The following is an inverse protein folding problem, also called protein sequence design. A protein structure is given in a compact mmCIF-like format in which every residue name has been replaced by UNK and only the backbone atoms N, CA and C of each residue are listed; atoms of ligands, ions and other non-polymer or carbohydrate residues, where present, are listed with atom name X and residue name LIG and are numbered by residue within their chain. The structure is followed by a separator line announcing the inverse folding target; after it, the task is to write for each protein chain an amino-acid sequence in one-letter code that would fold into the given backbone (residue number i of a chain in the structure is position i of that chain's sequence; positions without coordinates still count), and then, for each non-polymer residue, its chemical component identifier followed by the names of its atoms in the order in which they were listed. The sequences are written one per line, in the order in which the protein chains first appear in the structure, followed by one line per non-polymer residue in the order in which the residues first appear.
data_IF_455697304119
#
_entry.id   IF_455697304119
#
_cell.length_a   1.000
_cell.length_b   1.000
_cell.length_c   1.000
_cell.angle_alpha   90.00
_cell.angle_beta   90.00
_cell.angle_gamma   90.00
#
_symmetry.space_group_name_H-M   'P 1'
#
loop_
_entity.id
_entity.type
_entity.pdbx_description
1 polymer ?
#
# COMPACT_ATOMS: atom_id res chain seq x y z
N UNK A 1 -13.48 1.54 10.70
CA UNK A 1 -12.43 1.18 10.25
C UNK A 1 -12.33 -0.36 10.01
N UNK A 2 -12.57 -1.02 11.23
CA UNK A 2 -12.59 -2.43 10.56
C UNK A 2 -13.49 -3.19 10.23
N UNK A 3 -14.59 -2.76 9.85
CA UNK A 3 -15.55 -3.55 9.08
C UNK A 3 -15.48 -3.23 7.97
N UNK A 4 -14.53 -1.79 7.32
CA UNK A 4 -14.39 -1.88 5.64
C UNK A 4 -13.47 -2.70 5.29
N UNK A 5 -12.21 -2.56 6.19
CA UNK A 5 -11.02 -3.87 6.18
C UNK A 5 -11.94 -5.47 6.01
N UNK A 6 -12.47 -5.90 6.77
CA UNK A 6 -13.34 -6.95 6.98
C UNK A 6 -14.29 -7.11 5.41
N UNK A 7 -14.61 -5.87 5.31
CA UNK A 7 -15.60 -5.94 3.66
C UNK A 7 -14.75 -6.17 3.17
N UNK A 8 -13.52 -5.25 2.38
CA UNK A 8 -12.54 -5.79 1.41
C UNK A 8 -11.90 -7.27 1.56
N UNK A 9 -11.24 -7.50 2.63
CA UNK A 9 -10.93 -8.78 2.73
C UNK A 9 -11.93 -10.06 2.06
N UNK A 10 -13.26 -9.88 2.83
CA UNK A 10 -13.97 -11.09 2.09
C UNK A 10 -14.56 -10.81 0.79
N UNK A 11 -14.47 -9.90 0.32
CA UNK A 11 -14.24 -9.12 -0.96
C UNK A 11 -13.27 -10.14 -1.90
N UNK A 12 -12.16 -9.78 -1.44
CA UNK A 12 -10.94 -10.51 -2.03
C UNK A 12 -11.41 -11.87 -2.24
N UNK A 13 -11.38 -12.42 -0.77
CA UNK A 13 -11.24 -13.54 -0.89
C UNK A 13 -12.13 -14.89 -1.36
N UNK A 14 -13.46 -13.74 -1.55
CA UNK A 14 -14.39 -14.45 -2.74
C UNK A 14 -14.05 -14.61 -3.83
N UNK A 15 -13.67 -13.34 -4.28
CA UNK A 15 -13.52 -13.15 -5.96
C UNK A 15 -12.57 -13.21 -6.64
N UNK A 16 -11.31 -13.61 -5.66
CA UNK A 16 -10.00 -13.68 -6.12
C UNK A 16 -9.49 -14.94 -5.33
N UNK A 17 -8.08 -15.33 -6.01
CA UNK A 17 -6.94 -16.23 -5.21
C UNK A 17 -6.09 -15.71 -4.22
N UNK A 18 -6.24 -14.35 -4.09
CA UNK A 18 -5.32 -13.82 -3.45
C UNK A 18 -5.55 -13.74 -1.87
N UNK A 19 -4.59 -12.20 -1.07
CA UNK A 19 -4.89 -11.63 -0.14
C UNK A 19 -4.67 -10.80 -0.09
N UNK A 20 -4.82 -9.56 0.76
CA UNK A 20 -4.47 -8.04 1.28
C UNK A 20 -3.08 -8.30 1.92
N UNK A 21 -2.80 -9.33 2.73
CA UNK A 21 -1.29 -9.29 3.11
C UNK A 21 -1.22 -8.86 4.62
N UNK A 22 -2.98 -8.59 5.27
CA UNK A 22 -3.08 -7.51 6.13
C UNK A 22 -2.15 -7.60 7.38
N UNK A 23 -1.48 -7.03 8.02
CA UNK A 23 -0.79 -7.05 9.64
C UNK A 23 -1.60 -7.32 10.88
N UNK A 24 -1.26 -7.78 11.72
CA UNK A 24 -2.00 -7.33 13.01
C UNK A 24 -1.66 -6.08 13.28
N UNK A 25 -3.27 -5.52 13.94
CA UNK A 25 -2.92 -3.94 14.35
C UNK A 25 -1.74 -3.37 15.14
N UNK A 26 -1.16 -2.09 14.79
CA UNK A 26 -0.15 -1.53 15.62
C UNK A 26 -0.88 -1.26 17.20
N UNK A 27 0.12 -1.11 17.81
CA UNK A 27 -0.59 -1.01 19.70
C UNK A 27 -0.72 0.78 19.20
N UNK A 28 -1.81 0.76 20.49
CA UNK A 28 -1.88 2.78 20.97
C UNK A 28 0.19 3.26 21.59
N UNK A 29 0.53 2.44 22.33
CA UNK A 29 2.03 3.19 22.57
C UNK A 29 3.01 3.33 21.37
N UNK A 30 2.84 2.55 20.30
CA UNK A 30 3.17 2.42 18.95
C UNK A 30 3.05 3.89 18.20
N UNK A 31 1.89 3.69 18.41
CA UNK A 31 1.03 4.76 17.41
C UNK A 31 1.45 5.98 18.00
N UNK A 32 1.02 6.26 19.35
CA UNK A 32 1.65 7.23 20.29
C UNK A 32 2.92 8.20 20.09
N UNK A 33 4.15 6.87 20.31
CA UNK A 33 5.33 7.06 19.69
C UNK A 33 5.62 7.29 18.46
N UNK A 34 4.83 7.04 17.27
CA UNK A 34 5.08 7.59 15.97
C UNK A 34 4.51 9.01 16.03
N UNK A 35 2.92 9.31 16.47
CA UNK A 35 2.73 10.58 16.40
C UNK A 35 3.62 11.48 17.07
N UNK A 36 4.20 11.74 18.39
CA UNK A 36 5.19 11.91 19.23
C UNK A 36 6.65 12.28 18.13
N UNK A 37 6.87 11.22 17.35
CA UNK A 37 8.18 11.40 16.79
C UNK A 37 8.07 12.45 15.53
N UNK A 38 7.20 11.96 14.48
CA UNK A 38 6.65 13.17 13.83
C UNK A 38 6.23 14.48 14.05
N UNK A 39 6.08 14.52 15.20
CA UNK A 39 5.16 15.82 15.69
C UNK A 39 3.81 15.99 15.22
N UNK A 40 3.35 15.59 15.05
CA UNK A 40 1.40 15.87 14.22
C UNK A 40 1.07 14.18 15.00
N UNK A 41 -0.38 14.79 14.81
CA UNK A 41 -1.51 13.25 15.53
C UNK A 41 -2.14 12.82 14.61
N UNK A 42 -2.30 11.97 14.22
CA UNK A 42 -2.78 11.13 12.89
C UNK A 42 -4.54 11.46 12.82
N UNK A 43 -5.14 11.60 11.56
CA UNK A 43 -5.91 11.38 11.33
C UNK A 43 -7.28 10.49 12.56
N UNK A 44 -8.52 10.00 13.29
CA UNK A 44 -9.03 9.51 13.59
C UNK A 44 -9.00 8.44 13.08
N UNK A 45 -9.61 8.41 11.57
CA UNK A 45 -9.16 7.19 10.63
C UNK A 45 -8.19 6.77 10.19
N UNK A 46 -7.21 7.21 9.85
CA UNK A 46 -6.00 6.77 9.80
C UNK A 46 -5.48 5.92 11.03
N UNK A 47 -5.28 6.70 12.15
CA UNK A 47 -5.37 5.90 13.30
C UNK A 47 -5.91 4.57 13.95
N UNK A 48 -7.18 5.00 13.20
CA UNK A 48 -8.21 3.63 13.60
C UNK A 48 -8.13 2.60 12.50
N UNK A 49 -7.30 2.85 11.49
CA UNK A 49 -6.76 1.86 10.37
C UNK A 49 -5.52 1.40 10.60
N UNK A 50 -4.48 1.42 11.44
CA UNK A 50 -3.36 1.25 12.12
C UNK A 50 -3.85 0.24 13.10
N UNK A 51 -4.70 0.83 14.18
CA UNK A 51 -5.35 -0.12 15.20
C UNK A 51 -5.91 -1.91 14.68
N UNK A 52 -6.31 -1.54 13.27
CA UNK A 52 -7.18 -2.78 12.75
C UNK A 52 -6.05 -3.56 12.00
N UNK A 53 -5.16 -2.90 11.05
CA UNK A 53 -3.83 -3.13 10.36
C UNK A 53 -3.05 -2.50 10.52
N UNK A 54 -1.75 -2.76 10.63
CA UNK A 54 0.00 -2.44 10.44
C UNK A 54 0.30 -2.65 9.06
N UNK A 55 -0.74 -1.94 7.83
CA UNK A 55 0.08 -2.06 6.42
C UNK A 55 -0.10 -3.67 5.85
N UNK A 56 0.65 -3.57 5.16
CA UNK A 56 0.46 -5.13 4.22
C UNK A 56 1.80 -5.54 4.62
N UNK A 57 1.75 -7.01 4.10
CA UNK A 57 2.85 -7.87 4.15
C UNK A 57 3.49 -7.47 2.72
N UNK A 58 4.57 -6.88 2.44
CA UNK A 58 4.74 -7.16 0.72
C UNK A 58 5.22 -8.75 -0.28
N UNK A 59 4.34 -8.73 -1.19
CA UNK A 59 3.86 -10.08 -1.45
C UNK A 59 4.09 -9.55 -2.86
N UNK A 60 4.76 -10.69 -4.39
CA UNK A 60 4.63 -10.11 -5.73
C UNK A 60 2.96 -10.62 -6.12
N UNK A 61 2.42 -11.32 -4.85
CA UNK A 61 1.18 -11.89 -5.08
C UNK A 61 -0.08 -11.65 -4.17
N UNK A 62 0.39 -10.43 -3.78
CA UNK A 62 -0.42 -10.05 -3.01
C UNK A 62 -1.65 -9.25 -3.62
N UNK A 63 -2.80 -8.93 -3.33
CA UNK A 63 -3.99 -7.91 -3.28
C UNK A 63 -3.54 -6.25 -2.95
N UNK A 64 -4.20 -5.28 -3.79
CA UNK A 64 -3.89 -3.97 -3.54
C UNK A 64 -4.35 -3.21 -2.79
N UNK A 65 -4.21 -2.19 -1.84
CA UNK A 65 -5.12 -2.03 -0.90
C UNK A 65 -5.91 -0.98 -1.44
N UNK A 66 -5.69 -0.28 -2.69
CA UNK A 66 -5.59 0.89 -4.11
C UNK A 66 -5.01 0.54 -5.16
N UNK A 67 -6.39 0.56 -6.03
CA UNK A 67 -5.82 0.83 -7.60
C UNK A 67 -4.51 1.61 -7.82
N UNK A 68 -3.71 0.96 -8.23
CA UNK A 68 -2.24 2.08 -8.61
C UNK A 68 -1.30 2.43 -7.45
N UNK A 69 -1.39 2.09 -6.17
CA UNK A 69 -0.72 2.32 -4.84
C UNK A 69 0.14 1.30 -4.59
N UNK A 70 1.25 1.69 -4.34
CA UNK A 70 2.22 0.55 -3.89
C UNK A 70 1.86 0.03 -2.47
N UNK A 71 2.47 -1.04 -1.80
CA UNK A 71 1.90 -1.74 -0.53
C UNK A 71 1.68 -0.79 0.30
N UNK A 72 0.91 -1.15 1.16
CA UNK A 72 0.07 0.25 2.38
C UNK A 72 1.56 -0.86 3.27
N UNK A 73 2.37 0.40 4.21
CA UNK A 73 3.68 0.34 5.02
C UNK A 73 3.12 0.33 6.61
N UNK A 74 4.06 -0.75 6.85
CA UNK A 74 4.00 -0.77 8.20
C UNK A 74 4.00 0.88 9.08
N UNK A 75 3.65 0.90 10.47
CA UNK A 75 3.86 2.26 11.26
C UNK A 75 5.23 2.75 11.67
N UNK A 76 6.16 0.86 11.28
CA UNK A 76 7.59 1.46 11.38
C UNK A 76 8.19 1.62 10.01
N UNK A 77 7.86 1.48 9.63
CA UNK A 77 8.04 1.81 7.49
C UNK A 77 7.90 3.47 7.52
N UNK A 78 6.52 3.62 7.99
CA UNK A 78 6.47 5.03 7.78
C UNK A 78 7.19 5.86 8.56
N UNK A 79 7.83 5.76 10.13
CA UNK A 79 8.28 6.35 10.75
C UNK A 79 9.90 6.37 10.34
N UNK A 80 10.55 5.34 9.56
CA UNK A 80 11.43 5.32 9.07
C UNK A 80 11.86 5.99 7.68
N UNK A 81 11.01 5.93 6.44
CA UNK A 81 10.47 6.70 5.85
C UNK A 81 10.07 7.98 5.62
N UNK A 82 9.36 8.84 6.32
CA UNK A 82 9.04 10.34 7.16
C UNK A 82 10.54 10.91 7.22
N UNK A 83 11.14 9.54 8.36
CA UNK A 83 12.45 10.49 9.16
C UNK A 83 13.63 10.40 7.66
N UNK A 84 13.72 9.55 6.90
CA UNK A 84 14.43 9.51 5.64
C UNK A 84 14.62 10.67 4.99
N UNK A 85 12.92 11.03 4.76
CA UNK A 85 12.26 12.11 3.58
C UNK A 85 12.59 13.54 4.58
N UNK A 86 12.91 13.59 5.54
CA UNK A 86 12.85 14.86 6.10
C UNK A 86 13.97 15.52 5.74
N UNK A 87 14.94 14.69 5.04
CA UNK A 87 16.19 15.07 4.79
C UNK A 87 16.42 16.24 3.34
N UNK A 88 15.31 15.93 2.39
CA UNK A 88 15.54 16.70 1.31
C UNK A 88 13.84 17.61 1.58
N UNK A 89 13.78 18.32 2.47
CA UNK A 89 12.57 19.15 2.64
C UNK A 89 13.36 20.27 2.26
N UNK A 90 12.44 21.05 1.17
CA UNK A 90 12.97 22.15 0.61
C UNK A 90 12.05 23.39 1.32
N UNK A 91 13.22 24.46 1.20
CA UNK A 91 12.50 25.50 2.11
C UNK A 91 12.01 26.96 1.62
N UNK A 92 12.01 26.35 0.18
CA UNK A 92 11.58 27.45 -1.34
C UNK A 92 10.19 27.07 -1.31
N UNK A 93 8.71 28.16 -1.51
CA UNK A 93 7.74 27.92 -1.75
C UNK A 93 7.42 27.56 -3.19
N UNK A 94 7.40 26.26 -3.72
CA UNK A 94 6.86 26.13 -4.87
C UNK A 94 5.58 26.07 -5.05
N UNK A 95 5.37 26.29 -6.09
CA UNK A 95 3.92 26.46 -6.78
C UNK A 95 2.98 25.33 -6.45
N UNK A 96 1.78 25.39 -6.30
CA UNK A 96 0.85 24.09 -5.74
C UNK A 96 0.66 23.45 -7.17
N UNK A 97 0.50 22.31 -6.83
CA UNK A 97 0.18 21.32 -7.98
C UNK A 97 -1.01 21.56 -8.62
N UNK A 98 -2.09 21.94 -7.67
CA UNK A 98 -3.59 22.38 -8.31
C UNK A 98 -3.88 23.13 -7.17
N UNK A 99 -5.67 22.70 -6.84
CA UNK A 99 -6.18 23.85 -6.08
C UNK A 99 -6.01 23.17 -4.48
N UNK A 100 -5.92 22.26 -4.64
CA UNK A 100 -6.20 21.17 -3.31
C UNK A 100 -4.82 20.44 -2.74
N UNK A 101 -3.43 20.66 -3.80
CA UNK A 101 -2.30 19.93 -3.09
C UNK A 101 -1.39 20.58 -3.50
N UNK A 102 -0.56 21.67 -2.06
CA UNK A 102 0.37 22.30 -1.98
C UNK A 102 1.69 21.81 -3.04
N UNK A 103 2.45 22.39 -3.79
CA UNK A 103 3.42 22.16 -4.66
C UNK A 103 4.63 21.45 -3.74
N UNK A 104 5.10 21.46 -2.52
CA UNK A 104 5.81 20.18 -1.55
C UNK A 104 6.00 19.29 -1.66
N UNK A 105 6.99 18.25 -2.70
CA UNK A 105 7.27 17.16 -2.54
C UNK A 105 7.29 16.16 -1.53
N UNK A 106 8.04 16.98 -0.48
CA UNK A 106 8.67 16.36 0.50
C UNK A 106 8.15 17.80 2.05
N UNK A 107 7.14 17.33 2.89
CA UNK A 107 6.78 18.08 3.93
C UNK A 107 6.77 17.74 4.81
N UNK A 108 6.92 18.03 6.33
CA UNK A 108 7.08 17.36 7.63
C UNK A 108 5.34 17.04 8.09
N UNK A 109 4.62 17.60 7.55
CA UNK A 109 2.85 17.61 7.16
C UNK A 109 2.49 16.67 6.20
N UNK A 110 3.18 16.04 4.77
CA UNK A 110 2.84 15.27 4.26
C UNK A 110 3.79 13.63 4.52
N UNK A 111 2.78 12.86 5.21
CA UNK A 111 3.07 11.58 5.50
C UNK A 111 3.18 10.64 4.37
N UNK A 112 4.35 9.73 4.41
CA UNK A 112 4.35 8.53 3.70
C UNK A 112 3.44 7.34 4.50
N UNK A 113 2.80 6.82 3.58
CA UNK A 113 1.80 5.65 4.04
C UNK A 113 1.82 4.33 3.26
N UNK A 114 2.25 4.86 2.18
CA UNK A 114 2.71 3.84 0.88
C UNK A 114 3.44 3.96 0.17
N UNK A 115 3.94 2.50 -0.27
CA UNK A 115 5.74 2.88 -1.53
C UNK A 115 6.11 1.38 -1.55
N UNK A 116 6.91 2.04 -2.46
CA UNK A 116 7.52 0.04 -3.45
C UNK A 116 8.90 -0.01 -2.44
N UNK A 117 9.69 -1.22 -2.58
CA UNK A 117 10.85 -1.49 -1.65
C UNK A 117 12.03 -0.54 -1.64
N UNK A 118 11.39 0.32 -2.75
CA UNK A 118 12.74 1.56 -2.73
C UNK A 118 11.88 2.86 -2.29
N UNK A 119 10.53 3.17 -2.27
CA UNK A 119 10.55 3.94 -1.89
C UNK A 119 10.54 5.71 -3.05
N UNK A 120 10.86 4.74 -4.71
CA UNK A 120 11.20 6.00 -5.90
C UNK A 120 9.84 5.99 -6.74
N UNK A 121 8.80 5.51 -6.43
CA UNK A 121 7.40 5.53 -7.62
C UNK A 121 6.04 5.25 -6.74
N UNK A 122 5.47 5.25 -7.00
CA UNK A 122 3.81 5.19 -6.49
C UNK A 122 3.32 5.27 -5.19
N UNK A 123 4.26 6.33 -4.63
CA UNK A 123 4.15 6.87 -3.24
C UNK A 123 3.10 7.52 -2.82
N UNK A 124 2.26 6.78 -1.52
CA UNK A 124 1.05 7.46 -1.21
C UNK A 124 1.13 8.45 0.17
N UNK A 125 0.27 9.18 0.47
CA UNK A 125 1.08 9.86 1.34
C UNK A 125 -0.67 10.32 1.79
N UNK A 126 -0.58 10.44 3.42
CA UNK A 126 -1.67 11.25 3.95
C UNK A 126 -1.28 12.70 4.13
N UNK A 127 -1.74 14.07 3.48
CA UNK A 127 -1.68 14.86 3.11
C UNK A 127 -2.13 15.94 4.23
N UNK A 128 -1.39 16.52 5.25
CA UNK A 128 -1.77 17.04 6.42
C UNK A 128 -1.81 18.53 6.31
N UNK A 129 -1.27 19.52 5.00
CA UNK A 129 -0.97 21.04 4.03
C UNK A 129 -1.60 20.62 3.07
N UNK A 130 -2.78 20.39 2.97
CA UNK A 130 -3.74 20.81 1.89
C UNK A 130 -3.59 22.31 0.73
N UNK A 131 -3.39 22.42 -0.40
CA UNK A 131 -4.24 23.74 -0.79
C UNK A 131 -5.94 24.05 -0.51
N UNK A 132 -5.92 25.69 -0.70
CA UNK A 132 -7.22 25.90 -0.20
C UNK A 132 -8.30 25.42 -0.15
N UNK A 133 -8.78 24.83 -1.55
CA UNK A 133 -9.23 23.78 -1.57
C UNK A 133 -9.62 22.62 -1.31
N UNK A 134 -8.42 21.65 -0.71
CA UNK A 134 -8.24 20.17 0.18
C UNK A 134 -8.51 20.53 1.16
N UNK A 135 -8.39 18.58 2.01
CA UNK A 135 -8.88 18.49 2.94
C UNK A 135 -7.59 18.06 3.58
N UNK A 136 -7.48 18.73 5.09
CA UNK A 136 -6.73 18.40 6.21
C UNK A 136 -6.91 16.66 5.99
N UNK A 137 -5.91 15.50 5.80
CA UNK A 137 -6.18 14.41 5.81
C UNK A 137 -6.31 13.85 4.66
N UNK A 138 -6.60 14.17 3.61
CA UNK A 138 -6.71 13.98 2.31
C UNK A 138 -5.60 12.63 1.89
N UNK A 139 -6.00 11.55 1.04
CA UNK A 139 -5.05 10.67 0.48
C UNK A 139 -4.55 11.21 -0.62
N UNK A 140 -3.46 10.88 -1.13
CA UNK A 140 -2.51 11.76 -2.30
C UNK A 140 -2.01 10.70 -2.62
N UNK A 141 -1.51 10.42 -3.87
CA UNK A 141 -0.36 9.42 -4.04
C UNK A 141 0.00 10.30 -5.62
N UNK A 142 1.02 9.72 -5.84
CA UNK A 142 1.95 9.87 -7.49
C UNK A 142 1.35 8.98 -8.61
N UNK A 143 0.80 9.90 -9.37
CA UNK A 143 0.31 9.42 -10.77
C UNK A 143 1.35 9.56 -11.72
N UNK A 144 2.27 10.78 -12.17
CA UNK A 144 3.43 10.18 -12.73
C UNK A 144 4.60 10.75 -11.95
N UNK A 145 5.84 10.67 -12.52
CA UNK A 145 7.21 10.99 -11.54
C UNK A 145 6.68 12.62 -10.92
N UNK A 146 5.87 13.41 -11.61
CA UNK A 146 6.32 14.61 -11.34
C UNK A 146 4.35 15.16 -10.81
N UNK A 147 3.97 14.40 -10.58
CA UNK A 147 2.52 14.26 -10.77
C UNK A 147 1.55 13.94 -9.41
N UNK A 148 0.53 14.58 -8.88
CA UNK A 148 -0.12 14.23 -7.92
C UNK A 148 -1.51 14.29 -7.84
N UNK A 149 -2.51 13.07 -7.69
CA UNK A 149 -3.64 13.33 -7.46
C UNK A 149 -4.37 13.12 -6.27
N UNK A 150 -5.42 13.63 -5.92
CA UNK A 150 -6.11 13.18 -4.62
C UNK A 150 -7.51 12.47 -4.48
N UNK A 151 -6.96 11.32 -4.20
CA UNK A 151 -7.22 9.61 -4.17
C UNK A 151 -9.12 9.69 -3.59
N UNK A 152 -8.67 10.96 -2.44
CA UNK A 152 -10.41 11.00 -1.18
C UNK A 152 -9.75 11.88 -0.31
N UNK A 153 -11.11 12.19 0.06
CA UNK A 153 -10.87 13.57 1.12
C UNK A 153 -10.45 12.68 2.80
N UNK A 154 -10.37 11.41 2.90
CA UNK A 154 -9.77 11.07 3.83
C UNK A 154 -9.56 9.56 3.55
N UNK A 155 -8.36 8.68 4.28
CA UNK A 155 -7.93 7.26 4.18
C UNK A 155 -9.43 6.54 4.55
N UNK A 156 -10.33 6.88 5.14
CA UNK A 156 -11.82 6.41 5.43
C UNK A 156 -12.42 5.95 4.03
N UNK A 157 -12.34 7.13 3.74
CA UNK A 157 -13.45 7.79 1.91
C UNK A 157 -12.72 6.72 0.82
N UNK A 158 -11.54 7.10 1.18
CA UNK A 158 -10.40 5.95 -0.01
C UNK A 158 -11.04 4.44 -0.05
N UNK A 159 -11.18 4.04 1.51
CA UNK A 159 -11.10 2.99 1.17
C UNK A 159 -12.96 2.46 1.07
N UNK A 160 -13.77 3.31 1.65
CA UNK A 160 -15.37 3.23 0.84
C UNK A 160 -15.56 2.92 -0.45
N UNK A 161 -15.02 3.95 -1.02
CA UNK A 161 -14.80 4.16 -2.72
C UNK A 161 -14.32 3.41 -3.19
N UNK A 162 -13.47 2.25 -2.55
CA UNK A 162 -12.81 1.28 -3.51
C UNK A 162 -13.24 -0.07 -3.13
N UNK A 163 -13.74 -0.17 -2.21
CA UNK A 163 -14.87 -1.05 -1.78
C UNK A 163 -16.25 -0.81 -2.52
N UNK A 164 -16.34 0.08 -3.12
CA UNK A 164 -18.13 0.50 -3.80
C UNK A 164 -17.61 0.01 -5.23
N UNK A 165 -16.01 0.40 -5.56
CA UNK A 165 -16.31 0.26 -7.35
C UNK A 165 -15.94 -1.23 -7.18
N UNK A 166 -14.85 -2.27 -6.75
CA UNK A 166 -15.24 -3.93 -6.44
C UNK A 166 -16.71 -3.96 -6.68
N UNK A 167 -17.44 -3.99 -5.62
CA UNK A 167 -18.71 -4.08 -5.60
C UNK A 167 -19.57 -3.90 -6.67
N UNK A 168 -19.76 -2.99 -7.42
CA UNK A 168 -20.22 -2.41 -8.89
C UNK A 168 -20.05 -3.11 -9.73
N UNK A 169 -18.64 -3.46 -9.53
CA UNK A 169 -17.84 -4.30 -10.69
C UNK A 169 -17.21 -3.52 -11.69
N UNK A 170 -17.47 -2.11 -11.19
CA UNK A 170 -16.60 -0.87 -12.24
C UNK A 170 -15.18 -1.33 -12.17
N UNK A 171 -14.62 -1.94 -11.26
CA UNK A 171 -13.26 -2.10 -11.09
C UNK A 171 -12.96 -3.59 -11.03
N UNK A 172 -12.05 -4.21 -11.99
CA UNK A 172 -12.02 -5.54 -12.09
C UNK A 172 -10.38 -5.82 -11.60
N UNK A 173 -10.30 -6.95 -11.07
CA UNK A 173 -8.84 -7.56 -10.66
C UNK A 173 -8.32 -8.52 -11.67
N UNK A 174 -6.94 -8.42 -12.48
CA UNK A 174 -6.48 -8.84 -13.07
C UNK A 174 -5.60 -9.70 -12.37
N UNK A 175 -6.07 -11.12 -12.22
CA UNK A 175 -5.15 -11.98 -11.75
C UNK A 175 -3.66 -12.50 -12.18
N UNK A 176 -3.09 -11.95 -13.73
CA UNK A 176 -2.07 -12.26 -14.46
C UNK A 176 -1.33 -11.08 -13.60
N UNK A 177 -1.75 -9.88 -13.89
CA UNK A 177 -0.94 -8.45 -13.40
C UNK A 177 -0.86 -8.27 -12.29
N UNK A 178 -1.98 -9.03 -11.14
CA UNK A 178 -1.72 -8.64 -9.98
C UNK A 178 -2.51 -7.26 -9.38
N UNK A 179 -3.31 -6.71 -10.93
CA UNK A 179 -3.42 -5.28 -10.52
C UNK A 179 -5.21 -5.09 -10.37
N UNK A 180 -5.42 -3.85 -10.08
CA UNK A 180 -7.13 -3.50 -10.34
C UNK A 180 -6.85 -2.58 -11.25
N UNK A 181 -7.95 -2.13 -12.22
CA UNK A 181 -8.24 -1.82 -13.09
C UNK A 181 -9.53 -1.38 -13.27
N UNK A 182 -9.75 -0.33 -13.77
CA UNK A 182 -11.37 0.11 -14.00
C UNK A 182 -11.88 -0.71 -15.37
N UNK A 183 -13.10 -1.10 -15.47
CA UNK A 183 -14.14 -1.95 -16.39
C UNK A 183 -13.64 -0.70 -17.68
N UNK A 184 -13.14 -1.34 -18.54
CA UNK A 184 -13.18 -0.97 -20.18
C UNK A 184 -11.68 -0.47 -20.12
N UNK A 185 -10.93 -0.55 -19.43
CA UNK A 185 -9.59 -0.07 -19.44
C UNK A 185 -8.80 -1.42 -19.50
N UNK A 186 -7.78 -1.05 -20.42
CA UNK A 186 -6.67 -2.21 -20.65
C UNK A 186 -5.62 -2.38 -19.24
N UNK A 187 -5.30 -3.45 -18.52
CA UNK A 187 -4.38 -3.77 -17.88
C UNK A 187 -3.43 -3.54 -17.95
N UNK A 188 -2.51 -2.57 -17.16
CA UNK A 188 -0.67 -2.11 -17.54
C UNK A 188 -0.58 -1.62 -18.42
N UNK A 189 0.09 -0.80 -18.71
CA UNK A 189 0.85 0.44 -19.56
C UNK A 189 2.45 0.01 -19.56
N UNK A 190 2.52 -1.31 -19.64
CA UNK A 190 3.94 -1.89 -19.48
C UNK A 190 4.49 -2.68 -20.37
N UNK A 191 5.16 -2.35 -21.47
CA UNK A 191 6.51 -2.62 -22.17
C UNK A 191 5.84 -3.99 -22.42
N UNK A 192 5.04 -4.60 -23.49
CA UNK A 192 5.02 -5.73 -24.18
C UNK A 192 6.55 -5.20 -25.30
N UNK A 193 7.26 -4.99 -24.86
CA UNK A 193 8.51 -4.83 -25.92
C UNK A 193 9.57 -6.14 -25.64
N UNK A 194 8.35 -7.22 -26.70
CA UNK A 194 8.62 -8.70 -26.40
C UNK A 194 8.67 -9.21 -28.01
N UNK A 195 8.51 -7.86 -28.80
CA UNK A 195 8.91 -8.21 -30.25
C UNK A 195 10.36 -6.87 -30.76
N UNK A 196 11.25 -7.93 -30.31
CA UNK A 196 12.66 -8.21 -31.01
C UNK A 196 12.42 -7.80 -33.10
N UNK A 197 12.24 -6.84 -33.31
CA UNK A 197 12.01 -6.57 -35.02
C UNK A 197 12.52 -5.48 -34.58
N UNK A 198 13.97 -5.07 -35.08
CA UNK A 198 14.74 -3.82 -36.12
C UNK A 198 13.89 -3.26 -36.82
N UNK A 199 13.16 -1.99 -36.43
CA UNK A 199 13.41 -1.20 -37.61
C UNK A 199 12.98 0.11 -37.19
N UNK A 200 13.74 1.12 -37.57
CA UNK A 200 13.61 2.88 -36.81
C UNK A 200 11.98 3.16 -37.39
N UNK A 201 11.20 3.57 -36.47
CA UNK A 201 10.53 4.45 -36.58
C UNK A 201 9.50 5.52 -34.97
N UNK A 202 9.94 6.24 -34.89
CA UNK A 202 9.47 7.79 -33.70
C UNK A 202 8.11 7.50 -33.99
N UNK A 203 7.37 6.18 -33.73
CA UNK A 203 5.79 6.14 -33.07
C UNK A 203 6.41 6.26 -31.80
N UNK A 204 6.17 7.19 -31.45
CA UNK A 204 5.57 7.44 -29.26
C UNK A 204 4.05 6.80 -29.37
N UNK A 205 4.18 5.79 -28.99
CA UNK A 205 2.81 4.68 -29.05
C UNK A 205 2.40 5.08 -27.60
N UNK A 206 1.35 5.93 -28.07
CA UNK A 206 0.28 6.51 -26.42
C UNK A 206 0.48 4.91 -25.89
N UNK A 207 0.20 5.51 -24.68
CA UNK A 207 0.13 4.79 -23.39
C UNK A 207 -1.36 5.19 -22.53
N UNK A 208 -2.17 4.69 -23.94
CA UNK A 208 -3.80 5.34 -23.94
C UNK A 208 -3.92 4.76 -22.38
N UNK A 209 -3.60 4.18 -21.65
CA UNK A 209 -4.42 3.39 -20.25
C UNK A 209 -3.55 3.74 -18.99
N UNK A 210 -3.82 5.17 -19.08
CA UNK A 210 -3.38 6.06 -17.99
C UNK A 210 -3.70 5.41 -16.74
N UNK A 211 -2.30 6.01 -15.72
CA UNK A 211 -2.28 5.69 -14.53
C UNK A 211 -3.38 5.01 -13.70
N UNK A 212 -3.07 3.63 -13.38
CA UNK A 212 -4.70 3.15 -12.57
C UNK A 212 -4.96 3.86 -11.29
N UNK A 213 -4.14 4.58 -10.69
CA UNK A 213 -4.39 5.45 -9.43
C UNK A 213 -4.72 6.76 -10.55
N UNK A 214 -4.51 7.22 -11.13
CA UNK A 214 -4.88 8.38 -11.98
C UNK A 214 -6.72 8.45 -12.23
N UNK A 215 -6.68 6.93 -12.95
CA UNK A 215 -8.27 6.31 -13.68
C UNK A 215 -8.92 6.31 -12.12
N UNK A 216 -8.69 5.69 -11.16
CA UNK A 216 -8.80 5.74 -9.92
C UNK A 216 -9.08 6.54 -8.79
N UNK A 217 -8.69 8.16 -8.97
CA UNK A 217 -8.97 9.66 -8.52
C UNK A 217 -10.02 10.17 -9.37
N UNK A 218 -9.99 9.82 -11.04
CA UNK A 218 -10.77 10.93 -11.06
C UNK A 218 -12.39 10.31 -11.04
N UNK A 219 -12.16 8.28 -10.85
CA UNK A 219 -13.49 8.20 -10.57
C UNK A 219 -13.71 8.32 -8.93
N UNK A 220 -13.09 8.68 -8.49
CA UNK A 220 -13.46 8.59 -6.69
C UNK A 220 -13.82 10.19 -7.11
N UNK A 221 -13.49 10.72 -7.75
CA UNK A 221 -13.95 12.57 -7.83
C UNK A 221 -15.19 12.53 -8.46
N UNK A 222 -15.44 11.63 -9.25
CA UNK A 222 -16.96 11.70 -10.21
C UNK A 222 -18.30 10.79 -8.64
N UNK A 223 -17.06 10.07 -8.27
CA UNK A 223 -18.38 9.63 -7.05
C UNK A 223 -18.12 10.21 -5.79
N UNK A 224 -17.89 11.29 -5.83
CA UNK A 224 -17.99 11.67 -4.44
C UNK A 224 -18.82 11.93 -3.20
N UNK A 225 -19.82 11.93 -3.96
CA UNK A 225 -21.39 12.10 -3.19
C UNK A 225 -21.89 10.36 -2.53
N UNK A 226 -21.52 9.34 -3.26
CA UNK A 226 -22.25 7.58 -3.53
C UNK A 226 -21.68 7.22 -2.47
N UNK A 227 -22.78 6.94 -1.62
CA UNK A 227 -22.40 6.04 -0.25
C UNK A 227 -22.27 4.48 -0.70
N UNK A 228 -21.65 4.41 0.43
CA UNK A 228 -21.62 2.34 0.22
C UNK A 228 -22.53 2.01 1.17
N UNK A 229 -23.14 0.93 0.57
CA UNK A 229 -24.42 0.48 1.23
C UNK A 229 -23.85 -0.27 2.33
N UNK A 230 -24.93 -0.91 3.04
CA UNK A 230 -24.54 -1.53 4.66
C UNK A 230 -24.92 -3.07 3.90
N UNK A 231 -25.04 -3.47 2.50
CA UNK A 231 -25.58 -4.73 2.28
C UNK A 231 -24.05 -5.00 1.06
N UNK A 232 -23.49 -6.06 1.07
CA UNK A 232 -22.43 -6.22 0.03
C UNK A 232 -23.01 -6.65 -1.51
N UNK A 233 -22.98 -6.42 -2.59
CA UNK A 233 -23.72 -7.13 -3.63
C UNK A 233 -22.79 -8.14 -3.96
N UNK A 234 -23.85 -9.29 -4.03
CA UNK A 234 -23.47 -10.55 -4.00
C UNK A 234 -22.85 -10.28 -5.54
N UNK A 235 -21.88 -10.59 -5.63
CA UNK A 235 -21.15 -11.05 -7.57
C UNK A 235 -21.67 -11.68 -7.97
N UNK A 236 -22.57 -11.50 -8.72
CA UNK A 236 -23.50 -12.21 -9.96
C UNK A 236 -22.90 -13.65 -10.54
N UNK A 237 -22.45 -14.39 -10.53
CA UNK A 237 -21.62 -15.38 -11.32
C UNK A 237 -21.92 -15.58 -12.91
N UNK A 238 -21.57 -14.78 -13.46
CA UNK A 238 -21.29 -14.58 -14.94
C UNK A 238 -21.44 -16.15 -15.47
N UNK A 239 -23.09 -16.16 -15.84
CA UNK A 239 -23.58 -17.40 -16.50
C UNK A 239 -22.68 -17.82 -17.53
N UNK A 240 -21.81 -18.71 -17.61
CA UNK A 240 -21.35 -19.70 -18.68
C UNK A 240 -22.79 -20.25 -18.74
N UNK A 241 -23.19 -21.26 -19.89
CA UNK A 241 -24.16 -21.68 -20.19
C UNK A 241 -24.09 -23.24 -20.00
N UNK A 242 -25.71 -23.19 -19.73
CA UNK A 242 -26.59 -24.44 -18.92
C UNK A 242 -26.07 -26.02 -19.43
N UNK A 243 -25.35 -26.99 -18.45
CA UNK A 243 -26.33 -28.51 -19.06
C UNK A 243 -26.11 -29.17 -17.89
N UNK A 244 -27.23 -29.43 -17.00
CA UNK A 244 -27.46 -30.74 -16.02
C UNK A 244 -28.85 -31.16 -16.70
N UNK A 245 -29.51 -32.25 -16.09
CA UNK A 245 -29.02 -32.68 -15.23
C UNK A 245 -28.70 -34.67 -15.15
N UNK A 246 -28.07 -35.26 -13.98
CA UNK A 246 -28.19 -36.46 -13.18
C UNK A 246 -28.17 -36.29 -11.99
N UNK A 247 -28.91 -37.00 -11.29
CA UNK A 247 -29.38 -36.66 -10.05
C UNK A 247 -28.74 -38.63 -9.32
N UNK A 248 -28.19 -38.36 -8.46
CA UNK A 248 -28.07 -39.74 -7.18
C UNK A 248 -27.85 -39.41 -5.93
N UNK A 249 -29.06 -40.35 -5.62
CA UNK A 249 -29.28 -40.38 -3.71
C UNK A 249 -28.35 -40.18 -2.80
N UNK A 250 -28.33 -39.71 -1.85
CA UNK A 250 -27.49 -40.13 -0.65
C UNK A 250 -27.21 -41.45 0.26
N UNK A 251 -25.98 -41.76 0.67
CA UNK A 251 -25.51 -42.88 1.19
C UNK A 251 -24.98 -42.38 2.48
N UNK A 252 -25.34 -43.38 3.82
CA UNK A 252 -25.50 -42.81 4.87
C UNK A 252 -23.72 -43.12 5.72
N UNK A 253 -23.59 -43.04 7.07
CA UNK A 253 -22.07 -43.07 7.32
C UNK A 253 -21.73 -44.85 8.32
N UNK A 254 -20.71 -45.23 7.93
CA UNK A 254 -20.16 -46.35 8.74
C UNK A 254 -19.49 -45.68 10.00
N UNK A 255 -19.43 -46.47 10.70
CA UNK A 255 -19.55 -46.72 12.17
C UNK A 255 -17.94 -46.47 12.76
N UNK A 256 -17.70 -46.32 13.63
CA UNK A 256 -16.16 -46.51 14.95
C UNK A 256 -15.79 -47.62 14.56
N UNK A 257 -14.53 -47.85 14.99
CA UNK A 257 -13.86 -48.58 16.12
C UNK A 257 -13.07 -48.03 16.93
N UNK A 258 -12.54 -48.43 18.13
CA UNK A 258 -11.79 -48.36 19.25
C UNK A 258 -10.98 -48.12 19.58
N UNK A 259 -10.01 -46.83 20.51
CA UNK A 259 -9.25 -46.64 21.63
C UNK A 259 -8.06 -47.78 20.89
N UNK A 260 -7.14 -46.90 21.16
CA UNK A 260 -5.85 -47.41 21.86
C UNK A 260 -4.96 -46.16 22.44
N UNK A 261 -4.66 -46.06 23.55
CA UNK A 261 -3.62 -45.08 24.52
C UNK A 261 -2.49 -45.07 23.88
N UNK A 262 -1.77 -43.92 23.83
CA UNK A 262 -0.30 -43.54 23.70
C UNK A 262 0.07 -42.15 24.75
N UNK A 263 -0.09 -42.39 26.30
CA UNK A 263 1.39 -41.81 26.78
C UNK A 263 1.83 -40.83 26.47
N UNK A 264 1.45 -39.74 27.07
CA UNK A 264 2.14 -38.04 26.94
C UNK A 264 3.77 -38.74 27.62
N UNK A 265 5.11 -37.79 27.50
CA UNK A 265 6.22 -37.48 27.92
C UNK A 265 5.89 -36.12 28.73
N UNK A 266 6.09 -36.43 30.15
CA UNK A 266 6.59 -35.08 30.64
C UNK A 266 7.38 -34.15 30.22
N UNK A 267 7.21 -32.82 30.40
CA UNK A 267 8.47 -31.74 30.13
C UNK A 267 9.09 -31.41 32.17
N UNK A 268 10.15 -31.65 32.10
CA UNK A 268 10.56 -30.84 33.07
C UNK A 268 10.64 -29.33 33.26
N UNK A 269 10.31 -28.46 34.27
CA UNK A 269 10.17 -27.11 34.12
C UNK A 269 11.95 -26.39 34.63
N UNK A 270 11.89 -25.75 33.77
CA UNK A 270 13.73 -24.90 33.94
C UNK A 270 13.01 -24.04 34.77
N UNK A 271 13.53 -23.52 36.24
CA UNK A 271 13.77 -22.32 37.06
C UNK A 271 14.26 -21.33 36.57
N UNK A 272 13.91 -20.18 37.42
CA UNK A 272 14.34 -18.69 36.77
C UNK A 272 15.87 -18.26 36.86
N UNK A 273 16.75 -17.87 35.88
CA UNK A 273 18.09 -17.34 36.38
C UNK A 273 18.01 -16.10 36.20
N UNK A 274 18.85 -15.63 37.60
CA UNK A 274 18.93 -14.04 38.13
C UNK A 274 20.05 -13.48 37.57
N UNK A 275 18.94 -11.73 37.49
CA UNK A 275 19.93 -10.86 37.20
C UNK A 275 21.13 -10.78 37.25
N UNK A 276 22.14 -9.82 36.40
CA UNK A 276 23.39 -9.48 37.09
C UNK A 276 23.38 -8.48 35.82
N UNK A 277 24.27 -7.23 36.43
CA UNK A 277 24.42 -6.11 36.00
C UNK A 277 25.17 -5.36 34.62
N UNK A 278 24.67 -4.92 33.68
CA UNK A 278 25.15 -4.52 32.27
C UNK A 278 25.88 -3.08 33.44
N UNK A 279 27.75 -3.79 32.86
CA UNK A 279 28.44 -2.05 32.36
C UNK A 279 28.60 -1.42 31.66
N UNK A 280 29.03 -0.18 31.46
CA UNK A 280 28.92 0.95 30.88
C UNK A 280 29.86 0.40 29.76
N UNK A 281 29.58 0.48 28.71
CA UNK A 281 30.74 0.60 27.22
C UNK A 281 30.48 1.93 27.14
N UNK A 282 32.28 2.70 27.05
CA UNK A 282 32.22 4.12 26.43
C UNK A 282 32.36 3.70 25.31
N UNK A 283 32.12 4.65 24.44
CA UNK A 283 32.87 5.15 22.99
C UNK A 283 34.10 5.42 22.62
N UNK A 284 34.31 4.79 21.24
CA UNK A 284 35.49 5.21 20.98
C UNK A 284 35.60 6.45 19.52
N UNK A 285 36.39 7.37 19.75
CA UNK A 285 36.60 8.71 19.15
C UNK A 285 36.86 8.31 17.72
N UNK A 286 36.16 9.36 16.88
CA UNK A 286 36.48 9.75 15.35
C UNK A 286 37.91 10.15 15.11
N UNK A 287 38.46 9.32 13.95
CA UNK A 287 39.84 9.58 13.35
C UNK A 287 39.65 10.21 11.91
N UNK A 288 40.12 11.37 12.04
CA UNK A 288 40.19 12.30 11.08
C UNK A 288 40.79 11.54 9.30
N UNK A 289 39.84 11.88 8.65
CA UNK A 289 39.99 11.60 7.11
C UNK A 289 41.32 12.26 6.25
N UNK A 290 42.37 11.70 6.11
CA UNK A 290 43.32 12.56 5.37
C UNK A 290 42.88 13.51 3.85
N UNK A 291 42.80 14.37 3.51
CA UNK A 291 42.73 15.37 2.51
C UNK A 291 43.26 14.75 0.96
N UNK A 292 43.43 14.25 -0.02
CA UNK A 292 44.12 13.45 -1.17
C UNK A 292 43.73 14.99 -2.22
N UNK A 293 44.46 15.79 -2.44
CA UNK A 293 45.06 17.04 -3.74
C UNK A 293 45.31 15.90 -5.08
N UNK A 294 45.00 16.37 -5.70
CA UNK A 294 45.39 15.66 -7.29
C UNK A 294 46.92 16.01 -7.71
N UNK A 295 46.70 15.51 -8.68
CA UNK A 295 48.41 15.35 -9.27
C UNK A 295 48.28 15.87 -10.70
N UNK A 296 49.00 17.14 -10.63
CA UNK A 296 49.30 17.92 -11.89
C UNK A 296 49.85 16.53 -13.15
N UNK A 297 49.37 16.32 -14.02
CA UNK A 297 49.74 15.77 -15.42
C UNK A 297 50.32 16.74 -16.53
N UNK A 298 51.59 17.37 -16.28
CA UNK A 298 51.99 17.94 -17.67
C UNK A 298 51.71 16.89 -18.83
N UNK A 299 51.58 18.10 -19.46
CA UNK A 299 51.95 17.46 -21.13
C UNK A 299 52.47 18.70 -21.93
N UNK A 300 53.59 18.48 -22.68
CA UNK A 300 54.19 19.81 -23.09
C UNK A 300 54.05 20.13 -24.49
N UNK A 301 53.06 21.17 -25.35
CA UNK A 301 53.62 21.10 -26.50
C UNK A 301 54.46 21.22 -27.51
N UNK A 302 54.52 20.15 -28.33
CA UNK A 302 55.56 20.88 -29.39
C UNK A 302 54.32 20.50 -31.13
#
# INVERSE_FOLDING_TARGET
MKNLWTRLESWVTRNTKRSLGLRPGASEQAIKAAEKKLGLTFPPDFRSSLLAHDGQTPSDDGFPWLPGCAPLASLKTIVEQWTDEQVNVDDEDPEDYDDKIRGFMVHPRRVPIAGNLFWDGDNTYLDLIPAAQGTEGQVVTFTSECDMDVIAPSFRRALELYILALESGEFLFDAKQGEVHKKGTKPGGGDDDDDDDDDDDDDDDDDDGGHPAEIFAEWTAANATRALTDTPVTASPAKRGASKPAAAKPKAPPKKPAATSSKAPKQPAKKPAKKKPVAKQTKPAKKPAARNAPAKRSTKQR
#
